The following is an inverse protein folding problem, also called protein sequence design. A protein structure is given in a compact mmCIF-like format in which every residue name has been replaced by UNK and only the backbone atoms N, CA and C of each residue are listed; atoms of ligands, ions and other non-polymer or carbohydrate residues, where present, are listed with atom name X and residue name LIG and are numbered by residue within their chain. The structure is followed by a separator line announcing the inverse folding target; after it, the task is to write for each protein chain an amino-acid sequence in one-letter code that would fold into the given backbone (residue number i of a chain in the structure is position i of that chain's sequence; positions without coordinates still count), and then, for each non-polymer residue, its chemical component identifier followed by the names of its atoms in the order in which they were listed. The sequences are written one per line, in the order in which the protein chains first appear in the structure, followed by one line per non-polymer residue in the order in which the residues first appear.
data_IF_954609065493
#
_entry.id   IF_954609065493
#
_cell.length_a   1.000
_cell.length_b   1.000
_cell.length_c   1.000
_cell.angle_alpha   90.00
_cell.angle_beta   90.00
_cell.angle_gamma   90.00
#
_symmetry.space_group_name_H-M   'P 1'
#
loop_
_entity.id
_entity.type
_entity.pdbx_description
1 polymer ?
#
# COMPACT_ATOMS: atom_id res chain seq x y z
N UNK A 1 -24.51 -4.82 -5.62
CA UNK A 1 -23.44 -4.71 -5.13
C UNK A 1 -23.04 -3.71 -4.14
N UNK A 2 -23.19 -3.76 -2.66
CA UNK A 2 -22.97 -2.51 -1.87
C UNK A 2 -21.45 -1.89 -2.07
N UNK A 3 -22.09 -0.39 -1.79
CA UNK A 3 -20.43 0.31 -2.04
C UNK A 3 -20.49 1.19 -0.70
N UNK A 4 -19.11 0.77 -0.39
CA UNK A 4 -18.47 1.23 0.96
C UNK A 4 -17.72 2.99 0.58
N UNK A 5 -17.88 4.20 1.16
CA UNK A 5 -16.83 4.98 0.15
C UNK A 5 -16.54 5.96 1.66
N UNK A 6 -15.54 6.79 1.61
CA UNK A 6 -15.14 7.53 2.23
C UNK A 6 -15.80 8.35 2.56
N UNK A 7 -16.45 9.21 1.60
CA UNK A 7 -17.50 9.92 1.75
C UNK A 7 -18.88 9.74 2.70
N UNK A 8 -18.75 8.40 2.56
CA UNK A 8 -20.35 8.42 3.25
C UNK A 8 -20.44 7.37 3.91
N UNK A 9 -19.10 6.67 4.57
CA UNK A 9 -18.73 6.24 5.81
C UNK A 9 -19.09 6.30 7.37
N UNK A 10 -19.80 5.59 8.07
CA UNK A 10 -20.00 6.35 9.79
C UNK A 10 -19.61 5.06 10.35
N UNK A 11 -18.77 5.34 11.40
CA UNK A 11 -18.24 4.90 12.70
C UNK A 11 -19.57 3.62 13.10
N UNK A 12 -20.87 3.97 12.65
CA UNK A 12 -21.97 3.17 13.45
C UNK A 12 -22.15 1.82 12.29
N UNK A 13 -21.64 1.89 11.42
CA UNK A 13 -21.87 0.76 10.47
C UNK A 13 -20.35 0.01 10.12
N UNK A 14 -19.81 -0.17 10.90
CA UNK A 14 -18.21 -0.65 10.59
C UNK A 14 -18.32 -2.27 10.14
N UNK A 15 -19.06 -3.21 10.81
CA UNK A 15 -19.53 -4.21 10.57
C UNK A 15 -20.87 -4.17 9.72
N UNK A 16 -20.17 -4.50 8.43
CA UNK A 16 -21.86 -4.68 6.98
C UNK A 16 -22.06 -5.84 7.00
N UNK A 17 -21.24 -6.83 7.21
CA UNK A 17 -21.53 -8.22 7.13
C UNK A 17 -21.54 -8.60 5.49
N UNK A 18 -21.06 -7.95 4.52
CA UNK A 18 -20.71 -8.29 3.01
C UNK A 18 -19.52 -8.73 2.99
N UNK A 19 -19.86 -10.06 2.56
CA UNK A 19 -18.72 -10.73 2.01
C UNK A 19 -18.47 -10.10 0.07
N UNK A 20 -18.94 -9.14 -0.43
CA UNK A 20 -18.93 -9.07 -1.77
C UNK A 20 -19.22 -7.38 -1.43
N UNK A 21 -18.52 -6.76 -1.89
CA UNK A 21 -18.66 -5.09 -1.74
C UNK A 21 -17.38 -4.10 -3.01
N UNK A 22 -18.15 -3.09 -3.16
CA UNK A 22 -16.85 -2.15 -3.32
C UNK A 22 -16.49 -1.06 -2.34
N UNK A 23 -15.18 -0.83 -2.09
CA UNK A 23 -14.65 -0.03 -1.57
C UNK A 23 -14.20 1.18 -2.18
N UNK A 24 -14.46 2.35 -1.69
CA UNK A 24 -14.40 3.40 -2.74
C UNK A 24 -13.40 5.07 -1.89
N UNK A 25 -12.83 5.47 -2.72
CA UNK A 25 -12.07 6.76 -2.23
C UNK A 25 -12.10 7.74 -3.21
N UNK A 26 -13.00 8.51 -3.45
CA UNK A 26 -13.15 9.82 -4.52
C UNK A 26 -12.41 10.13 -4.52
N UNK A 27 -11.39 11.00 -3.38
CA UNK A 27 -9.96 11.77 -3.50
C UNK A 27 -9.21 11.21 -2.40
N UNK A 28 -8.24 9.98 -2.81
CA UNK A 28 -7.41 9.96 -1.82
C UNK A 28 -6.26 10.72 -2.16
N UNK A 29 -5.35 11.26 -1.26
CA UNK A 29 -4.42 12.64 -0.88
C UNK A 29 -5.08 14.14 -1.06
N UNK A 30 -6.42 14.03 -0.47
CA UNK A 30 -7.06 15.64 -0.19
C UNK A 30 -5.72 16.76 0.08
N UNK A 31 -4.80 16.69 0.71
CA UNK A 31 -4.00 17.74 0.94
C UNK A 31 -2.79 18.37 -0.09
N UNK A 32 -2.72 17.22 -1.25
CA UNK A 32 -1.84 17.05 -2.06
C UNK A 32 -2.99 17.94 -3.23
N UNK A 33 -4.38 17.63 -3.01
CA UNK A 33 -5.41 18.44 -3.87
C UNK A 33 -5.82 20.18 -3.51
N UNK A 34 -5.54 19.78 -1.93
CA UNK A 34 -5.98 21.34 -1.86
C UNK A 34 -4.39 21.81 -2.10
N UNK A 35 -2.94 21.73 -1.49
CA UNK A 35 -1.87 22.41 -2.17
C UNK A 35 -1.93 22.43 -3.87
N UNK A 36 -2.77 21.69 -4.67
CA UNK A 36 -2.35 21.89 -5.90
C UNK A 36 -1.21 21.07 -6.61
N UNK A 37 -1.15 19.66 -5.92
CA UNK A 37 -0.20 18.73 -6.03
C UNK A 37 -0.82 17.98 -7.09
N UNK A 38 -0.13 17.44 -7.60
CA UNK A 38 -0.81 16.47 -9.13
C UNK A 38 -0.86 15.21 -8.42
N UNK A 39 -0.38 14.77 -7.27
CA UNK A 39 -0.48 13.76 -6.61
C UNK A 39 -1.44 13.35 -5.67
N UNK A 40 -2.53 13.19 -6.43
CA UNK A 40 -4.28 12.60 -5.30
C UNK A 40 -4.37 11.46 -6.58
N UNK A 41 -5.61 10.56 -5.91
CA UNK A 41 -5.98 9.68 -6.49
C UNK A 41 -7.29 9.46 -6.50
N UNK A 42 -8.00 8.36 -7.19
CA UNK A 42 -9.42 8.17 -7.24
C UNK A 42 -9.26 6.39 -6.90
N UNK A 43 -9.44 6.06 -5.61
CA UNK A 43 -9.49 4.65 -5.62
C UNK A 43 -10.37 3.78 -5.44
N UNK A 44 -10.85 2.32 -6.70
CA UNK A 44 -11.74 1.79 -6.30
C UNK A 44 -11.41 0.49 -6.19
N UNK A 45 -12.18 -0.34 -5.48
CA UNK A 45 -11.50 -1.93 -5.92
C UNK A 45 -13.27 -2.74 -5.07
N UNK A 46 -13.04 -3.87 -5.98
CA UNK A 46 -14.26 -5.02 -5.36
C UNK A 46 -13.35 -5.98 -4.41
N UNK A 47 -14.65 -5.91 -3.49
CA UNK A 47 -13.87 -6.84 -2.47
C UNK A 47 -14.40 -8.17 -2.31
N UNK A 48 -13.53 -9.54 -2.20
CA UNK A 48 -14.32 -10.52 -1.90
C UNK A 48 -14.05 -11.48 -0.90
N UNK A 49 -14.83 -11.52 0.03
CA UNK A 49 -13.80 -12.57 0.95
C UNK A 49 -12.69 -12.44 1.84
N UNK A 50 -12.96 -10.31 2.23
CA UNK A 50 -12.32 -9.91 2.37
C UNK A 50 -10.64 -9.82 2.07
N UNK A 51 -10.57 -10.34 0.75
CA UNK A 51 -9.79 -9.79 -0.33
C UNK A 51 -9.92 -8.76 -1.42
N UNK A 52 -9.07 -7.95 -1.80
CA UNK A 52 -9.62 -6.71 -3.02
C UNK A 52 -8.92 -8.25 -4.24
N UNK A 53 -9.93 -8.41 -4.95
CA UNK A 53 -9.99 -9.06 -6.09
C UNK A 53 -9.80 -8.61 -7.08
N UNK A 54 -10.38 -7.38 -7.54
CA UNK A 54 -10.25 -6.00 -8.38
C UNK A 54 -9.95 -4.64 -7.88
N UNK A 55 -9.03 -3.82 -8.72
CA UNK A 55 -8.51 -2.47 -8.16
C UNK A 55 -8.29 -1.40 -8.90
N UNK A 56 -9.24 -0.65 -9.73
CA UNK A 56 -8.59 0.60 -10.47
C UNK A 56 -7.95 1.59 -9.12
N UNK A 57 -7.15 2.35 -9.80
CA UNK A 57 -6.29 3.35 -9.34
C UNK A 57 -6.18 4.87 -10.27
N UNK A 58 -7.43 5.58 -10.24
CA UNK A 58 -6.77 6.64 -11.14
C UNK A 58 -6.10 8.13 -10.71
N UNK A 59 -5.25 8.78 -11.34
CA UNK A 59 -4.41 10.21 -11.31
C UNK A 59 -4.93 10.84 -12.04
N UNK A 60 -5.75 11.88 -12.11
CA UNK A 60 -6.26 12.30 -12.84
C UNK A 60 -4.90 13.65 -13.59
N UNK A 61 -5.07 14.15 -12.64
CA UNK A 61 -3.85 15.44 -12.83
C UNK A 61 -3.00 15.00 -13.83
N UNK A 62 -2.34 13.53 -13.47
CA UNK A 62 -1.12 12.89 -14.27
C UNK A 62 -1.47 12.09 -15.31
N UNK A 63 -3.10 12.40 -15.39
CA UNK A 63 -3.90 11.58 -16.79
C UNK A 63 -3.78 9.84 -16.88
N UNK A 64 -2.89 9.18 -15.97
CA UNK A 64 -2.59 7.99 -15.58
C UNK A 64 -3.76 7.07 -14.55
N UNK A 65 -3.86 6.06 -15.31
CA UNK A 65 -4.60 4.53 -15.16
C UNK A 65 -3.99 3.37 -14.69
N UNK A 66 -4.38 2.85 -13.19
CA UNK A 66 -3.80 1.40 -13.27
C UNK A 66 -4.64 0.56 -12.91
N UNK A 67 -5.00 -0.70 -13.51
CA UNK A 67 -5.92 -1.49 -13.11
C UNK A 67 -5.24 -3.19 -12.51
N UNK A 68 -6.25 -3.62 -12.13
CA UNK A 68 -5.67 -4.74 -12.18
C UNK A 68 -6.55 -6.10 -11.05
N UNK A 69 -6.56 -7.39 -11.20
CA UNK A 69 -7.29 -8.34 -10.51
C UNK A 69 -6.22 -9.48 -10.48
N UNK A 70 -6.96 -9.98 -9.74
CA UNK A 70 -6.06 -11.55 -8.95
C UNK A 70 -6.40 -12.53 -9.89
N UNK A 71 -6.85 -12.30 -10.75
CA UNK A 71 -7.51 -13.84 -11.76
C UNK A 71 -6.79 -13.35 -13.28
N UNK A 72 -6.18 -12.11 -13.27
CA UNK A 72 -5.15 -12.03 -14.32
C UNK A 72 -4.21 -10.90 -14.08
N UNK A 73 -3.19 -12.32 -13.86
CA UNK A 73 -1.54 -11.78 -13.25
C UNK A 73 -0.59 -11.72 -14.18
N UNK A 74 0.12 -10.31 -14.32
CA UNK A 74 0.69 -10.41 -14.92
C UNK A 74 2.49 -9.66 -13.82
N UNK A 75 2.90 -11.38 -13.57
CA UNK A 75 4.06 -10.56 -12.21
C UNK A 75 5.49 -10.39 -12.94
N UNK A 76 5.74 -8.97 -12.60
CA UNK A 76 7.31 -8.34 -12.61
C UNK A 76 8.29 -8.84 -12.07
N UNK A 77 8.91 -10.07 -12.99
CA UNK A 77 10.04 -10.89 -11.50
C UNK A 77 11.31 -10.44 -11.88
N UNK A 78 11.76 -8.73 -12.90
CA UNK A 78 12.97 -8.58 -12.89
C UNK A 78 13.42 -7.99 -11.19
N UNK A 79 14.37 -8.31 -10.86
CA UNK A 79 14.80 -8.16 -9.84
C UNK A 79 16.89 -7.86 -9.91
N UNK A 80 17.84 -6.79 -9.55
CA UNK A 80 19.18 -6.52 -9.53
C UNK A 80 19.30 -6.93 -7.70
N UNK A 81 20.10 -8.20 -7.51
CA UNK A 81 19.90 -8.38 -5.90
C UNK A 81 21.70 -7.71 -5.82
N UNK A 82 22.31 -6.88 -6.71
CA UNK A 82 23.64 -6.24 -6.79
C UNK A 82 22.44 -4.61 -6.05
N UNK A 83 21.53 -4.15 -6.62
CA UNK A 83 21.40 -2.87 -7.16
C UNK A 83 20.34 -2.41 -5.50
N UNK A 84 20.67 -0.86 -5.24
CA UNK A 84 19.82 -0.77 -3.66
C UNK A 84 18.26 -0.81 -4.15
N UNK A 85 18.10 -1.07 -3.04
CA UNK A 85 16.34 -1.39 -2.43
C UNK A 85 15.79 -0.02 -2.65
N UNK A 86 14.84 0.17 -3.85
CA UNK A 86 14.38 1.61 -4.17
C UNK A 86 12.91 2.04 -3.29
N UNK A 87 13.04 2.28 -1.59
CA UNK A 87 11.91 2.54 -0.78
C UNK A 87 11.23 3.83 -1.38
N UNK A 88 10.07 3.41 -1.50
CA UNK A 88 9.11 4.82 -2.16
C UNK A 88 8.57 4.85 0.00
N UNK A 89 8.69 6.34 -0.06
CA UNK A 89 8.28 6.97 1.38
C UNK A 89 6.80 7.90 1.31
N UNK A 90 6.07 8.91 2.06
CA UNK A 90 5.83 9.68 1.76
C UNK A 90 6.27 11.20 2.17
N UNK A 91 6.16 12.13 1.15
CA UNK A 91 6.60 13.24 0.70
C UNK A 91 6.37 14.25 1.39
N UNK A 92 5.38 14.06 2.37
CA UNK A 92 4.23 14.95 3.30
C UNK A 92 4.40 14.56 5.01
N UNK A 93 4.61 13.49 5.40
CA UNK A 93 4.37 12.79 6.22
C UNK A 93 4.79 11.27 6.79
N UNK A 94 6.18 11.80 6.56
CA UNK A 94 7.64 11.39 7.67
C UNK A 94 7.20 10.78 9.60
N UNK A 95 6.65 10.22 9.74
CA UNK A 95 6.39 9.61 11.19
C UNK A 95 7.68 9.57 12.22
N UNK A 96 7.94 9.27 13.23
CA UNK A 96 8.88 9.22 14.30
C UNK A 96 9.38 7.42 14.06
N UNK A 97 8.41 6.85 13.38
CA UNK A 97 8.70 5.49 13.51
C UNK A 97 9.12 5.02 11.85
N UNK A 98 9.07 6.16 10.93
CA UNK A 98 9.41 6.33 9.41
C UNK A 98 11.15 6.42 9.73
N UNK A 99 11.75 7.35 10.50
CA UNK A 99 12.76 7.86 10.85
C UNK A 99 14.02 6.78 11.48
N UNK A 100 13.02 6.12 12.96
CA UNK A 100 13.67 4.80 13.72
C UNK A 100 13.76 3.64 12.60
N UNK A 101 13.29 3.34 11.34
CA UNK A 101 12.93 2.52 10.45
C UNK A 101 14.35 2.84 9.28
N UNK A 102 14.97 4.29 9.34
CA UNK A 102 15.80 4.55 8.52
C UNK A 102 16.72 4.34 9.12
N UNK A 103 16.97 4.85 10.55
CA UNK A 103 18.54 4.18 11.23
C UNK A 103 18.56 3.02 11.50
N UNK A 104 17.64 2.02 11.68
CA UNK A 104 17.57 0.65 11.39
C UNK A 104 18.80 0.11 10.24
N UNK A 105 18.23 0.39 8.87
CA UNK A 105 18.39 0.36 7.74
C UNK A 105 19.58 0.93 7.63
N UNK A 106 20.36 2.23 7.72
CA UNK A 106 21.66 2.87 7.71
C UNK A 106 22.64 2.09 9.14
N UNK A 107 22.33 1.32 10.31
CA UNK A 107 23.02 0.61 11.28
C UNK A 107 23.15 -0.72 10.89
N UNK A 108 22.20 -0.83 10.02
CA UNK A 108 22.54 -2.57 8.76
C UNK A 108 23.82 -2.43 7.45
N UNK A 109 24.09 -1.14 7.44
CA UNK A 109 24.56 -0.96 6.05
C UNK A 109 23.67 -1.44 4.72
N UNK A 110 22.72 -1.31 5.16
CA UNK A 110 21.78 -1.84 3.74
C UNK A 110 21.88 -0.96 2.55
N UNK A 111 21.65 -2.04 1.63
CA UNK A 111 21.92 -0.65 0.07
C UNK A 111 20.52 -0.21 -0.03
N UNK A 112 20.18 0.96 -0.06
CA UNK A 112 18.68 1.38 -0.31
C UNK A 112 19.07 2.75 -0.67
N UNK A 113 17.95 2.91 -1.47
CA UNK A 113 17.85 4.91 -2.20
C UNK A 113 16.48 4.72 -1.85
N UNK A 114 15.84 6.29 -1.59
CA UNK A 114 14.69 7.21 -1.34
C UNK A 114 13.88 7.02 -2.48
N UNK A 115 12.54 7.01 -2.75
CA UNK A 115 11.78 7.34 -3.61
C UNK A 115 10.94 7.92 -2.93
N UNK A 116 10.12 9.35 -3.45
CA UNK A 116 9.24 10.11 -2.77
C UNK A 116 7.81 9.70 -3.59
N UNK A 117 6.83 9.67 -2.90
CA UNK A 117 5.33 9.84 -3.37
C UNK A 117 4.53 10.15 -2.82
N UNK A 118 3.49 10.62 -3.29
CA UNK A 118 2.05 10.90 -2.57
C UNK A 118 1.20 9.91 -2.67
N UNK A 119 -0.25 10.00 -2.07
CA UNK A 119 -1.10 9.36 -1.65
C UNK A 119 -0.88 7.48 -2.00
N UNK A 120 -1.71 7.06 -2.75
CA UNK A 120 -2.02 5.53 -3.32
C UNK A 120 -0.64 5.30 -4.60
N UNK A 121 -0.15 6.62 -4.90
CA UNK A 121 1.25 6.45 -5.79
C UNK A 121 2.08 5.81 -5.74
N UNK A 122 2.45 5.72 -4.23
CA UNK A 122 3.38 4.41 -3.36
C UNK A 122 3.73 3.42 -3.75
N UNK A 123 2.18 2.56 -4.01
CA UNK A 123 1.64 1.12 -3.72
C UNK A 123 2.02 1.10 -5.99
N UNK A 124 1.38 2.33 -6.28
CA UNK A 124 1.38 1.90 -7.62
C UNK A 124 2.81 2.14 -8.66
N UNK A 125 3.78 2.73 -7.93
CA UNK A 125 5.26 2.84 -8.44
C UNK A 125 5.70 1.31 -7.94
N UNK A 126 5.42 0.56 -7.35
CA UNK A 126 5.96 -0.70 -6.98
C UNK A 126 5.41 -1.46 -7.96
N UNK A 127 4.38 -1.69 -8.67
CA UNK A 127 3.67 -2.06 -9.61
C UNK A 127 4.05 -1.66 -11.07
N UNK A 128 4.38 -0.36 -11.45
CA UNK A 128 5.43 -0.13 -12.29
C UNK A 128 7.00 -0.08 -12.37
N UNK A 129 7.31 -0.91 -11.32
CA UNK A 129 8.65 -1.27 -11.42
C UNK A 129 9.53 0.11 -11.29
N UNK A 130 9.09 1.22 -10.54
CA UNK A 130 9.52 2.42 -10.18
C UNK A 130 10.04 2.44 -8.75
N UNK A 131 9.49 1.51 -7.69
CA UNK A 131 10.96 1.61 -6.27
C UNK A 131 10.07 -0.26 -6.34
N UNK A 132 10.43 -0.46 -5.04
CA UNK A 132 10.58 -1.71 -4.52
C UNK A 132 9.84 -2.34 -3.26
N UNK A 133 9.99 -1.56 -2.59
CA UNK A 133 9.61 -1.44 -1.25
C UNK A 133 8.94 -0.63 -0.75
N UNK A 134 7.85 -0.62 -0.09
CA UNK A 134 6.65 0.63 0.89
C UNK A 134 6.70 0.30 2.19
N UNK A 135 7.38 0.47 3.30
CA UNK A 135 6.53 0.80 4.59
C UNK A 135 5.83 1.62 4.98
N UNK A 136 4.72 1.09 6.12
CA UNK A 136 3.57 2.13 6.25
C UNK A 136 3.77 2.14 7.86
N UNK A 137 4.11 3.15 8.35
CA UNK A 137 3.84 3.65 10.19
C UNK A 137 3.21 4.23 10.35
N UNK A 138 2.36 4.91 9.57
CA UNK A 138 0.99 6.07 9.70
C UNK A 138 -0.05 5.40 9.47
N UNK A 139 -1.64 6.48 10.13
CA UNK A 139 -2.54 5.52 9.60
C UNK A 139 -3.12 5.80 8.34
N UNK A 140 -3.72 4.55 7.58
CA UNK A 140 -4.44 4.81 6.50
C UNK A 140 -5.74 3.75 6.50
N UNK A 141 -6.76 3.95 5.84
CA UNK A 141 -7.61 3.34 5.82
C UNK A 141 -7.90 2.36 4.80
N UNK A 142 -9.08 1.42 4.63
CA UNK A 142 -9.63 0.53 4.07
C UNK A 142 -9.31 1.03 2.28
N UNK A 143 -9.69 1.79 2.38
CA UNK A 143 -10.27 2.59 1.12
C UNK A 143 -8.91 3.75 0.19
N UNK A 144 -7.84 3.52 1.24
CA UNK A 144 -6.89 4.22 0.24
C UNK A 144 -5.61 3.24 0.00
N UNK A 145 -5.86 2.30 0.18
CA UNK A 145 -5.57 0.97 0.02
C UNK A 145 -5.62 0.03 -0.99
N UNK A 146 -6.95 -0.85 -0.74
CA UNK A 146 -7.79 -2.31 -1.28
C UNK A 146 -7.28 -1.80 -3.09
N UNK A 147 -7.29 -0.67 -3.78
CA UNK A 147 -7.21 -0.87 -5.23
C UNK A 147 -5.95 -0.80 -5.50
N UNK A 148 -5.05 -0.44 -5.06
CA UNK A 148 -3.48 -0.33 -5.17
C UNK A 148 -2.64 -1.68 -5.15
N UNK A 149 -3.74 -2.45 -3.72
CA UNK A 149 -3.30 -3.91 -3.49
C UNK A 149 -3.76 -4.88 -4.56
N UNK A 150 -4.97 -4.76 -4.80
CA UNK A 150 -5.33 -5.29 -6.02
C UNK A 150 -5.30 -5.19 -6.80
N UNK A 151 -4.17 -4.20 -7.71
CA UNK A 151 -3.58 -3.86 -8.85
C UNK A 151 -1.65 -4.70 -8.30
N UNK A 152 -0.91 -4.58 -7.16
CA UNK A 152 -0.33 -5.06 -6.71
C UNK A 152 0.17 -6.36 -7.26
N UNK A 153 -1.05 -6.94 -6.48
CA UNK A 153 -0.98 -8.50 -6.46
C UNK A 153 -0.99 -8.76 -8.00
N UNK A 154 -1.87 -8.09 -9.00
CA UNK A 154 -1.79 -8.74 -10.23
C UNK A 154 -0.28 -8.58 -11.13
N UNK A 155 0.38 -7.51 -10.03
CA UNK A 155 2.01 -7.73 -10.54
C UNK A 155 3.03 -8.59 -9.85
N UNK A 156 2.26 -9.51 -9.11
CA UNK A 156 3.61 -10.36 -8.21
C UNK A 156 3.51 -10.10 -6.91
N UNK A 157 3.42 -8.73 -6.37
CA UNK A 157 3.59 -7.83 -4.88
C UNK A 157 2.90 -8.18 -4.25
N UNK A 158 2.79 -8.22 -3.09
CA UNK A 158 2.10 -8.36 -2.01
C UNK A 158 2.07 -7.11 -0.84
N UNK A 159 0.80 -6.91 -0.10
CA UNK A 159 0.94 -6.30 1.43
C UNK A 159 0.63 -7.14 2.58
N UNK A 160 1.80 -6.85 3.73
CA UNK A 160 1.81 -7.64 4.59
C UNK A 160 1.69 -6.98 5.90
N UNK A 161 0.97 -7.58 7.11
CA UNK A 161 0.74 -6.49 8.56
C UNK A 161 2.30 -6.73 8.90
N UNK A 162 2.60 -5.40 9.71
CA UNK A 162 3.76 -5.48 9.77
C UNK A 162 4.04 -6.19 11.17
N UNK A 163 3.13 -6.55 11.61
CA UNK A 163 3.21 -7.13 13.16
C UNK A 163 3.44 -8.39 12.83
N UNK A 164 2.44 -9.30 12.17
CA UNK A 164 3.04 -11.08 11.77
C UNK A 164 3.01 -11.48 10.65
N UNK A 165 2.95 -10.09 9.46
CA UNK A 165 3.75 -10.76 8.24
C UNK A 165 2.45 -11.11 7.61
N UNK A 166 1.31 -11.31 7.63
CA UNK A 166 -0.09 -12.09 7.40
C UNK A 166 -0.49 -10.65 6.28
N UNK A 167 -1.25 -11.05 5.23
CA UNK A 167 -1.95 -10.69 4.53
C UNK A 167 -2.89 -9.49 4.41
N UNK A 168 -2.64 -8.18 4.59
CA UNK A 168 -3.97 -7.31 4.77
C UNK A 168 -5.26 -7.73 4.66
N UNK A 169 -6.48 -7.55 5.42
CA UNK A 169 -8.02 -7.60 5.18
C UNK A 169 -8.61 -6.71 4.90
N UNK A 170 -9.94 -6.89 4.39
CA UNK A 170 -10.79 -5.49 3.92
C UNK A 170 -12.02 -5.78 4.44
N UNK A 171 -13.16 -4.85 4.92
CA UNK A 171 -14.06 -5.16 5.62
C UNK A 171 -14.04 -5.68 6.77
N UNK A 172 -13.55 -5.49 7.30
CA UNK A 172 -13.17 -5.60 9.04
C UNK A 172 -13.98 -5.01 9.91
N UNK A 173 -14.83 -5.84 11.04
CA UNK A 173 -16.12 -5.31 11.75
C UNK A 173 -15.57 -4.78 13.22
N UNK A 174 -14.06 -3.84 13.36
CA UNK A 174 -13.94 -3.29 14.39
C UNK A 174 -12.86 -2.41 14.05
N UNK A 175 -12.55 -1.81 12.32
CA UNK A 175 -12.06 -0.54 12.25
C UNK A 175 -11.56 -0.83 10.90
N UNK A 176 -12.16 0.55 10.80
CA UNK A 176 -11.53 0.28 9.05
C UNK A 176 -9.99 0.97 8.64
N UNK A 177 -9.28 1.51 9.48
CA UNK A 177 -8.10 1.93 10.04
C UNK A 177 -7.02 0.30 9.50
N UNK A 178 -6.35 0.41 8.67
CA UNK A 178 -5.12 -0.29 8.28
C UNK A 178 -3.80 -0.80 9.35
N UNK A 179 -3.31 -1.64 10.00
CA UNK A 179 -2.19 -1.48 10.95
C UNK A 179 -1.33 -1.54 10.03
N UNK A 180 -0.21 -1.29 10.96
CA UNK A 180 1.37 -0.88 10.11
C UNK A 180 1.61 -1.96 8.87
N UNK A 181 2.00 -1.53 7.79
CA UNK A 181 2.35 -2.67 6.90
C UNK A 181 3.84 -2.57 5.74
N UNK A 182 4.11 -3.42 5.56
CA UNK A 182 5.12 -3.46 4.73
C UNK A 182 4.50 -3.85 3.15
N UNK A 183 4.82 -3.91 1.69
CA UNK A 183 4.41 -3.45 0.38
C UNK A 183 5.66 -4.31 -0.10
N UNK A 184 5.72 -5.08 -0.56
CA UNK A 184 6.49 -5.70 -1.45
C UNK A 184 6.30 -6.12 -3.56
N UNK A 185 6.92 -5.20 -3.88
CA UNK A 185 6.94 -5.40 -5.32
C UNK A 185 6.86 -6.84 -5.55
N UNK A 186 7.86 -7.71 -5.11
CA UNK A 186 7.56 -9.23 -5.59
C UNK A 186 8.95 -10.11 -4.62
N UNK A 187 8.31 -11.38 -5.04
CA UNK A 187 9.08 -12.00 -3.92
C UNK A 187 10.46 -12.06 -3.67
N UNK A 188 11.49 -11.50 -4.82
CA UNK A 188 12.69 -11.67 -4.71
C UNK A 188 13.19 -10.55 -3.71
N UNK A 189 12.59 -9.58 -3.84
CA UNK A 189 12.30 -8.13 -3.01
C UNK A 189 12.26 -8.45 -1.62
N UNK A 190 10.97 -9.35 -1.05
CA UNK A 190 10.54 -9.90 0.05
C UNK A 190 11.60 -10.17 0.48
N UNK A 191 11.86 -11.61 -0.09
CA UNK A 191 13.34 -12.51 0.84
C UNK A 191 14.45 -11.18 1.00
N UNK A 192 15.18 -10.62 0.23
CA UNK A 192 16.13 -9.77 0.35
C UNK A 192 15.99 -8.52 1.76
N UNK A 193 14.81 -8.41 2.30
CA UNK A 193 14.45 -7.52 2.97
C UNK A 193 14.02 -7.71 4.38
N UNK A 194 13.36 -9.19 4.29
CA UNK A 194 12.63 -9.52 5.74
C UNK A 194 13.57 -9.88 6.90
N UNK A 195 14.66 -10.07 6.56
CA UNK A 195 15.51 -10.43 7.85
C UNK A 195 16.03 -9.35 8.44
N UNK A 196 15.76 -8.20 7.81
CA UNK A 196 15.87 -6.54 8.46
C UNK A 196 14.62 -6.60 9.06
N UNK A 197 13.38 -6.37 8.21
CA UNK A 197 12.36 -6.41 8.73
C UNK A 197 12.05 -7.20 10.45
N UNK A 198 12.32 -8.66 10.39
CA UNK A 198 12.43 -8.84 11.19
C UNK A 198 13.11 -8.77 12.64
N UNK A 199 13.83 -8.21 12.54
CA UNK A 199 14.77 -6.89 13.44
C UNK A 199 14.29 -6.28 14.18
N UNK A 200 13.76 -5.18 13.03
CA UNK A 200 13.14 -4.22 13.39
C UNK A 200 11.60 -4.65 14.23
N UNK A 201 10.86 -5.29 13.76
CA UNK A 201 9.77 -5.61 14.57
C UNK A 201 10.13 -5.72 16.07
N UNK A 202 10.88 -6.28 16.24
CA UNK A 202 11.20 -6.65 17.42
C UNK A 202 11.74 -6.05 18.19
N UNK A 203 12.05 -4.65 17.88
CA UNK A 203 12.10 -3.13 18.77
C UNK A 203 11.12 -2.67 18.66
N UNK A 204 9.71 -2.40 17.37
CA UNK A 204 8.66 -1.96 17.74
C UNK A 204 7.88 -2.22 18.87
N UNK A 205 7.80 -4.07 18.74
CA UNK A 205 7.03 -4.72 19.60
C UNK A 205 7.58 -4.98 21.36
#
# INVERSE_FOLDING_TARGET
IPIISEETFSNKNIDHGYSLFWIVDPLDGTREFINKSDEFTVNIALIEKKIPIFGIVGAPALSKLWHGSIFETQPINSFNEDAPIRIVMSKSHKTETDELFLDHLRNKNFNYELVERGSSLKICSLADDEADFYPRFGPTSEWDIAAADAFLRSRGGEILKASNFTALEYGKSDSILNPYFFCFRNEPVKQKIMPILGEFNKKLL
#
